data_IF_638233852982
#
_entry.id   IF_638233852982
#
_cell.length_a   1.000
_cell.length_b   1.000
_cell.length_c   1.000
_cell.angle_alpha   90.00
_cell.angle_beta   90.00
_cell.angle_gamma   90.00
#
_symmetry.space_group_name_H-M   'P 1'
#
loop_
_entity.id
_entity.type
_entity.pdbx_description
1 polymer ?
#
# COMPACT_ATOMS: atom_id res chain seq x y z
N UNK A 1 49.60 22.07 -14.40
CA UNK A 1 48.98 21.72 -12.70
C UNK A 1 47.92 20.93 -12.90
N UNK A 2 47.80 19.85 -13.06
CA UNK A 2 46.63 18.82 -12.92
C UNK A 2 46.13 18.64 -11.34
N UNK A 3 45.41 18.88 -10.74
CA UNK A 3 45.06 18.71 -9.28
C UNK A 3 44.36 17.32 -9.11
N UNK A 4 45.37 16.14 -8.86
CA UNK A 4 44.99 14.87 -8.66
C UNK A 4 44.07 14.73 -7.27
N UNK A 5 42.65 15.49 -7.02
CA UNK A 5 41.79 15.26 -5.89
C UNK A 5 42.06 13.74 -5.82
N UNK A 6 42.92 12.73 -5.10
CA UNK A 6 42.57 11.44 -4.97
C UNK A 6 41.23 11.21 -4.57
N UNK A 7 40.72 10.19 -5.69
CA UNK A 7 38.77 9.75 -5.43
C UNK A 7 39.48 8.31 -4.43
N UNK A 8 39.10 8.88 -3.01
CA UNK A 8 39.05 7.91 -2.22
C UNK A 8 37.47 7.86 -2.13
N UNK A 9 37.29 6.69 -2.60
CA UNK A 9 36.05 5.92 -2.66
C UNK A 9 34.81 6.10 -1.30
N UNK A 10 33.83 6.03 -1.34
CA UNK A 10 32.91 6.00 0.01
C UNK A 10 33.57 4.45 0.64
N UNK A 11 33.50 4.90 1.98
CA UNK A 11 34.24 3.89 2.78
C UNK A 11 35.49 3.10 2.61
N UNK A 12 35.92 3.71 1.81
CA UNK A 12 37.33 3.22 1.70
C UNK A 12 38.09 2.78 2.52
N UNK A 13 38.37 0.95 3.05
CA UNK A 13 39.15 0.81 3.60
C UNK A 13 40.59 0.59 4.57
N UNK A 14 41.06 1.43 3.39
CA UNK A 14 42.29 2.09 3.97
C UNK A 14 42.96 3.50 4.43
N UNK A 15 41.36 4.23 4.82
CA UNK A 15 41.24 5.16 5.63
C UNK A 15 41.37 4.66 7.01
N UNK A 16 42.12 4.67 7.69
CA UNK A 16 42.44 4.03 9.17
C UNK A 16 41.35 4.98 10.08
N UNK A 17 41.24 6.26 9.67
CA UNK A 17 40.91 7.35 10.25
C UNK A 17 39.43 7.08 10.42
N UNK A 18 38.60 6.81 9.16
CA UNK A 18 37.24 6.93 8.96
C UNK A 18 36.48 6.75 9.40
N UNK A 19 36.49 6.04 10.88
CA UNK A 19 35.79 5.66 11.71
C UNK A 19 35.77 6.60 13.18
N UNK A 20 36.99 7.01 13.34
CA UNK A 20 37.42 8.10 13.82
C UNK A 20 36.47 9.78 13.80
N UNK A 21 36.66 10.05 12.29
CA UNK A 21 36.06 11.34 11.92
C UNK A 21 34.63 10.89 12.10
N UNK A 22 33.79 11.54 13.15
CA UNK A 22 31.97 11.53 12.56
C UNK A 22 31.61 12.45 11.42
N UNK A 23 32.33 13.47 10.96
CA UNK A 23 31.79 14.47 10.09
C UNK A 23 32.28 13.33 9.06
N UNK A 24 33.19 13.09 8.59
CA UNK A 24 33.09 12.24 7.52
C UNK A 24 32.24 10.91 6.91
N UNK A 25 32.07 10.08 8.30
CA UNK A 25 31.46 8.91 8.78
C UNK A 25 29.80 9.62 8.11
N UNK A 26 29.42 10.37 8.67
CA UNK A 26 28.07 10.58 8.88
C UNK A 26 27.53 11.18 7.32
N UNK A 27 28.68 12.22 6.90
CA UNK A 27 28.41 12.71 5.49
C UNK A 27 28.17 11.14 4.24
N UNK A 28 29.05 10.42 4.62
CA UNK A 28 29.00 9.17 4.00
C UNK A 28 27.77 8.19 3.87
N UNK A 29 27.57 8.28 5.09
CA UNK A 29 26.30 7.37 5.58
C UNK A 29 24.86 8.01 4.89
N UNK A 30 25.18 9.60 4.67
CA UNK A 30 23.97 10.35 4.24
C UNK A 30 23.78 10.27 2.62
N UNK A 31 25.44 10.41 2.03
CA UNK A 31 25.24 10.40 0.84
C UNK A 31 24.02 8.52 0.48
N UNK A 32 25.11 7.74 1.04
CA UNK A 32 24.55 6.39 0.81
C UNK A 32 22.88 6.16 0.84
N UNK A 33 22.09 6.60 2.27
CA UNK A 33 20.88 7.26 1.98
C UNK A 33 20.08 7.64 1.45
N UNK A 34 20.68 8.94 0.42
CA UNK A 34 20.06 10.11 -0.53
C UNK A 34 19.86 8.90 -2.06
N UNK A 35 20.94 8.19 -2.10
CA UNK A 35 21.17 7.16 -3.63
C UNK A 35 19.54 6.38 -3.53
N UNK A 36 19.28 6.22 -2.18
CA UNK A 36 17.78 5.45 -2.32
C UNK A 36 16.57 5.95 -1.97
N UNK A 37 16.68 7.52 -2.26
CA UNK A 37 15.44 8.88 -1.39
C UNK A 37 14.96 9.26 -3.03
N UNK A 38 14.48 8.46 -3.50
CA UNK A 38 13.44 8.56 -4.18
C UNK A 38 12.05 9.23 -4.00
N UNK A 39 11.76 10.21 -4.82
CA UNK A 39 10.48 11.58 -4.40
C UNK A 39 9.66 11.29 -5.86
N UNK A 40 8.50 11.43 -5.45
CA UNK A 40 7.72 11.51 -6.67
C UNK A 40 7.39 13.24 -6.97
N UNK A 41 7.14 13.31 -7.87
CA UNK A 41 7.28 14.97 -8.28
C UNK A 41 5.98 15.68 -7.65
N UNK A 42 6.12 16.80 -7.56
CA UNK A 42 4.91 17.57 -6.48
C UNK A 42 4.11 18.14 -7.92
N UNK A 43 4.30 18.15 -9.28
CA UNK A 43 3.40 18.60 -10.67
C UNK A 43 2.42 17.74 -10.87
N UNK A 44 2.69 16.34 -10.70
CA UNK A 44 2.09 15.28 -11.12
C UNK A 44 0.47 14.95 -9.50
N UNK A 45 -0.18 14.58 -9.80
CA UNK A 45 -1.21 14.09 -8.80
C UNK A 45 -0.18 11.97 -8.84
N UNK A 46 -0.60 11.29 -8.22
CA UNK A 46 0.04 10.47 -7.43
C UNK A 46 -1.23 9.14 -6.96
N UNK A 47 -0.42 7.74 -6.55
CA UNK A 47 -1.55 6.73 -5.91
C UNK A 47 -0.81 6.18 -5.35
N UNK A 48 -1.15 6.42 -4.05
CA UNK A 48 -0.37 4.44 -3.04
C UNK A 48 -0.87 3.46 -3.22
N UNK A 49 -0.74 2.70 -3.30
CA UNK A 49 -1.51 1.31 -3.05
C UNK A 49 -1.19 0.43 -2.24
N UNK A 50 -2.01 0.13 -1.28
CA UNK A 50 -1.71 -0.59 0.04
C UNK A 50 -2.27 -2.20 -0.43
N UNK A 51 -1.34 -3.40 0.14
CA UNK A 51 -1.95 -4.31 -0.17
C UNK A 51 -1.56 -5.25 0.89
N UNK A 52 -2.79 -6.54 1.18
CA UNK A 52 -2.51 -7.38 2.57
C UNK A 52 -1.57 -8.34 2.37
N UNK A 53 -0.48 -8.46 2.72
CA UNK A 53 0.60 -9.25 2.93
C UNK A 53 0.15 -10.67 3.40
N UNK A 54 0.75 -11.61 2.54
CA UNK A 54 -0.05 -13.35 2.84
C UNK A 54 -1.52 -13.54 3.53
N UNK A 55 -2.46 -12.60 2.85
CA UNK A 55 -4.04 -11.91 3.58
C UNK A 55 -4.97 -13.13 3.08
N UNK A 56 -4.60 -14.58 2.05
CA UNK A 56 -5.36 -15.89 2.19
C UNK A 56 -5.38 -16.91 3.13
N UNK A 57 -3.83 -16.46 3.46
CA UNK A 57 -3.74 -16.58 4.93
C UNK A 57 -4.26 -16.53 6.22
N UNK A 58 -4.04 -14.94 6.20
CA UNK A 58 -4.65 -14.63 7.30
C UNK A 58 -6.63 -14.47 7.42
N UNK A 59 -6.80 -14.56 6.38
CA UNK A 59 -9.08 -15.00 6.41
C UNK A 59 -8.64 -16.03 6.20
N UNK A 60 -8.06 -17.01 6.54
CA UNK A 60 -8.28 -18.67 6.10
C UNK A 60 -9.22 -18.86 7.48
N UNK A 61 -10.35 -19.33 7.52
CA UNK A 61 -11.60 -19.89 8.10
C UNK A 61 -12.58 -18.90 8.42
N UNK A 62 -12.33 -17.62 7.84
CA UNK A 62 -13.20 -16.44 7.61
C UNK A 62 -14.68 -17.10 7.29
N UNK A 63 -15.92 -16.23 7.34
CA UNK A 63 -17.11 -16.39 6.32
C UNK A 63 -16.88 -16.38 5.12
N UNK A 64 -17.16 -16.90 4.51
CA UNK A 64 -16.66 -17.28 2.41
C UNK A 64 -18.24 -17.08 1.74
N UNK A 65 -18.46 -16.05 0.80
CA UNK A 65 -16.92 -15.83 0.16
C UNK A 65 -17.00 -14.87 0.49
N UNK A 66 -17.58 -13.45 1.64
CA UNK A 66 -17.73 -12.43 2.01
C UNK A 66 -17.73 -12.31 3.53
N UNK A 67 -16.48 -11.79 4.14
CA UNK A 67 -16.66 -11.50 5.56
C UNK A 67 -17.10 -10.40 5.88
N UNK A 68 -18.16 -10.15 6.46
CA UNK A 68 -18.81 -8.47 6.67
C UNK A 68 -17.75 -8.00 7.70
N UNK A 69 -17.22 -8.63 8.54
CA UNK A 69 -16.16 -8.45 9.39
C UNK A 69 -15.00 -7.45 9.09
N UNK A 70 -14.86 -7.97 8.10
CA UNK A 70 -13.46 -7.51 7.28
C UNK A 70 -13.92 -6.01 6.70
N UNK A 71 -15.38 -6.17 5.56
CA UNK A 71 -15.37 -5.20 5.11
C UNK A 71 -16.01 -3.81 6.22
N UNK A 72 -16.33 -4.24 7.10
CA UNK A 72 -16.36 -3.11 8.00
C UNK A 72 -15.37 -2.51 8.65
N UNK A 73 -14.34 -3.80 9.17
CA UNK A 73 -12.92 -3.13 9.88
C UNK A 73 -11.77 -2.49 7.95
N UNK A 74 -12.27 -3.11 7.13
CA UNK A 74 -11.62 -1.89 5.80
C UNK A 74 -12.10 -0.49 5.87
N UNK A 75 -13.84 -0.45 6.07
CA UNK A 75 -14.08 0.61 6.21
C UNK A 75 -13.99 1.42 6.66
N UNK A 76 -13.71 1.51 8.09
CA UNK A 76 -12.90 1.60 9.24
C UNK A 76 -12.03 2.55 8.94
N UNK A 77 -10.85 1.65 8.42
CA UNK A 77 -9.20 2.09 8.39
C UNK A 77 -9.34 3.09 6.49
N UNK A 78 -10.07 2.65 5.94
CA UNK A 78 -10.12 3.74 4.91
C UNK A 78 -10.73 5.16 5.37
N UNK A 79 -11.67 5.46 6.58
CA UNK A 79 -12.04 6.61 7.12
C UNK A 79 -11.28 6.97 7.72
N UNK A 80 -10.34 6.28 8.34
CA UNK A 80 -9.06 6.63 9.08
C UNK A 80 -7.76 7.17 8.25
N UNK A 81 -7.64 6.46 7.15
CA UNK A 81 -6.83 7.03 6.15
C UNK A 81 -7.20 8.43 5.30
N UNK A 82 -8.35 8.89 5.14
CA UNK A 82 -9.11 9.70 4.08
C UNK A 82 -8.93 10.95 5.40
N UNK A 83 -9.26 10.76 6.76
CA UNK A 83 -9.13 11.90 7.86
C UNK A 83 -7.70 12.35 7.95
N UNK A 84 -7.33 11.25 8.30
CA UNK A 84 -5.51 11.56 8.43
C UNK A 84 -4.59 12.25 7.41
N UNK A 85 -4.72 11.84 6.00
CA UNK A 85 -3.87 12.25 4.76
C UNK A 85 -4.41 12.54 3.88
N UNK A 86 -5.93 12.95 4.03
CA UNK A 86 -6.35 13.82 3.16
C UNK A 86 -6.26 13.38 1.52
N UNK A 87 -6.44 11.99 1.04
CA UNK A 87 -6.58 11.81 -0.15
C UNK A 87 -7.68 12.57 -0.87
N UNK A 88 -7.85 12.84 -2.11
CA UNK A 88 -9.04 12.92 -2.87
C UNK A 88 -9.78 11.80 -2.87
N UNK A 89 -9.60 10.83 -3.01
CA UNK A 89 -10.31 9.85 -3.60
C UNK A 89 -9.80 8.40 -2.51
N UNK A 90 -10.60 7.41 -2.22
CA UNK A 90 -9.95 5.86 -1.29
C UNK A 90 -10.62 4.99 -2.35
N UNK A 91 -10.40 4.24 -3.00
CA UNK A 91 -11.04 3.00 -3.18
C UNK A 91 -10.62 1.56 -2.73
N UNK A 92 -11.28 0.67 -1.95
CA UNK A 92 -10.82 -0.37 -1.24
C UNK A 92 -11.11 -1.27 -1.54
N UNK A 93 -10.81 -2.85 -2.01
CA UNK A 93 -11.55 -4.11 -2.76
C UNK A 93 -10.42 -5.60 -2.00
N UNK A 94 -11.50 -6.26 -1.27
CA UNK A 94 -10.78 -7.34 -1.15
C UNK A 94 -9.88 -7.39 0.70
N UNK A 95 -8.62 -7.37 0.41
CA UNK A 95 -7.73 -6.55 1.23
C UNK A 95 -6.51 -5.44 0.80
N UNK A 96 -7.17 -4.84 -0.59
CA UNK A 96 -5.98 -3.74 -0.92
C UNK A 96 -7.20 -2.26 -0.87
N UNK A 97 -5.97 -1.22 -0.54
CA UNK A 97 -6.41 0.04 -0.78
C UNK A 97 -5.35 1.24 -1.51
N UNK A 98 -6.17 1.83 -2.58
CA UNK A 98 -6.19 2.47 -3.02
C UNK A 98 -6.29 4.07 -2.57
N UNK A 99 -5.83 4.85 -2.92
CA UNK A 99 -5.73 6.26 -2.23
C UNK A 99 -5.09 7.31 -3.35
N UNK A 100 -5.77 7.99 -3.72
CA UNK A 100 -5.52 9.02 -4.89
C UNK A 100 -4.93 10.29 -4.44
N UNK A 101 -4.30 10.90 -4.44
CA UNK A 101 -4.09 12.59 -4.26
C UNK A 101 -3.55 13.33 -5.39
N UNK A 102 -3.72 14.24 -5.49
CA UNK A 102 -3.59 15.69 -6.47
C UNK A 102 -2.58 15.95 -6.61
N UNK A 103 -2.25 16.82 -7.74
CA UNK A 103 -0.92 17.37 -8.15
C UNK A 103 -0.79 18.75 -7.27
N UNK A 104 0.22 18.50 -6.73
CA UNK A 104 0.44 20.25 -6.03
C UNK A 104 -0.14 21.50 -6.60
N UNK A 105 -0.76 22.43 -5.95
CA UNK A 105 -1.37 23.69 -6.98
C UNK A 105 0.10 24.05 -7.14
N UNK A 106 -0.09 24.71 -8.85
CA UNK A 106 1.12 26.02 -9.16
C UNK A 106 0.86 27.15 -8.50
N UNK A 107 1.91 27.83 -7.90
CA UNK A 107 1.77 29.05 -6.96
C UNK A 107 2.59 29.70 -8.34
N UNK A 108 2.12 30.91 -8.44
CA UNK A 108 3.03 31.62 -9.75
C UNK A 108 3.03 32.79 -8.53
N UNK A 109 4.01 32.59 -7.53
CA UNK A 109 4.17 33.59 -6.35
C UNK A 109 6.16 32.92 -6.39
N UNK A 110 6.46 34.16 -7.01
CA UNK A 110 8.34 34.15 -7.24
C UNK A 110 8.67 34.19 -5.28
N UNK A 111 8.10 34.49 -4.65
CA UNK A 111 9.07 34.47 -3.21
C UNK A 111 8.20 33.20 -2.33
N UNK A 112 7.48 32.39 -2.70
CA UNK A 112 7.38 30.79 -2.41
C UNK A 112 7.59 29.72 -2.85
N UNK A 113 8.05 28.94 -1.73
CA UNK A 113 9.17 27.68 -2.13
C UNK A 113 7.96 27.06 -2.47
N UNK A 114 8.38 26.33 -3.36
CA UNK A 114 7.35 25.31 -3.95
C UNK A 114 6.49 24.48 -3.29
N UNK A 115 4.71 24.07 -3.74
CA UNK A 115 4.18 23.27 -2.75
C UNK A 115 4.86 22.12 -3.16
N UNK A 116 5.06 21.08 -1.82
CA UNK A 116 5.42 20.10 -1.92
C UNK A 116 4.57 18.72 -1.58
N UNK A 117 4.67 17.60 -2.22
CA UNK A 117 4.04 16.27 -1.71
C UNK A 117 3.67 16.18 -0.08
N UNK A 118 2.80 15.65 0.35
CA UNK A 118 3.28 15.13 2.20
C UNK A 118 4.50 14.25 2.10
N UNK A 119 5.47 14.36 2.73
CA UNK A 119 6.49 14.19 3.34
C UNK A 119 7.72 14.34 1.68
N UNK A 120 7.54 15.46 1.44
CA UNK A 120 8.28 16.08 0.75
C UNK A 120 8.30 14.77 -1.01
N UNK A 121 7.20 14.06 -0.54
CA UNK A 121 6.96 13.16 -1.96
C UNK A 121 7.77 11.69 -1.88
N UNK A 122 8.69 11.86 -0.81
CA UNK A 122 9.46 10.63 -0.32
C UNK A 122 8.68 9.29 -0.59
N UNK A 123 9.21 8.37 -1.38
CA UNK A 123 8.47 7.18 -1.88
C UNK A 123 8.45 6.53 -0.81
N UNK A 124 9.81 6.35 0.15
CA UNK A 124 9.78 5.16 1.41
C UNK A 124 9.06 5.65 2.22
N UNK A 125 8.89 6.75 2.90
CA UNK A 125 8.16 7.53 3.64
C UNK A 125 6.61 7.77 3.63
N UNK A 126 6.46 7.67 2.46
CA UNK A 126 4.77 7.41 1.85
C UNK A 126 4.39 6.01 2.21
N UNK A 127 5.03 5.15 1.49
CA UNK A 127 4.59 3.97 1.62
C UNK A 127 4.60 2.77 2.61
N UNK A 128 5.61 2.90 3.99
CA UNK A 128 5.62 2.95 5.18
C UNK A 128 5.25 3.51 6.04
N UNK A 129 4.70 4.66 5.96
CA UNK A 129 3.87 5.50 7.15
C UNK A 129 2.59 4.98 6.77
N UNK A 130 2.22 4.88 5.49
CA UNK A 130 0.46 4.73 5.29
C UNK A 130 0.44 3.00 5.34
N UNK A 131 1.08 2.10 5.13
CA UNK A 131 1.50 0.98 5.47
C UNK A 131 1.36 0.72 6.69
N UNK A 132 2.13 0.96 8.02
CA UNK A 132 2.38 1.11 9.26
C UNK A 132 0.93 2.00 9.77
N UNK A 133 0.08 2.52 9.34
CA UNK A 133 -1.23 3.10 10.03
C UNK A 133 -2.35 2.16 9.38
N UNK A 134 -2.07 1.73 8.12
CA UNK A 134 -3.35 0.72 8.07
C UNK A 134 -3.10 -0.12 8.54
N UNK A 135 -1.89 -0.97 8.77
CA UNK A 135 -1.91 -2.29 9.93
C UNK A 135 -2.59 -1.86 11.16
N UNK A 136 -2.05 -0.85 11.46
CA UNK A 136 -2.10 -0.43 13.29
C UNK A 136 -4.19 -0.06 13.23
N UNK A 137 -4.65 0.35 12.26
CA UNK A 137 -6.06 0.52 12.41
C UNK A 137 -6.68 -0.90 11.92
N UNK A 138 -6.33 -1.64 11.00
CA UNK A 138 -6.99 -2.46 10.66
C UNK A 138 -7.08 -3.49 11.68
N UNK A 139 -5.94 -3.96 12.12
CA UNK A 139 -5.48 -4.66 13.28
C UNK A 139 -6.24 -4.23 14.63
N UNK A 140 -6.57 -3.17 14.87
CA UNK A 140 -7.84 -2.39 16.07
C UNK A 140 -8.81 -2.91 15.89
N UNK A 141 -9.48 -2.83 14.44
CA UNK A 141 -10.98 -2.75 14.10
C UNK A 141 -11.63 -3.66 13.72
N UNK A 142 -10.47 -4.99 12.94
CA UNK A 142 -10.91 -6.37 13.24
C UNK A 142 -10.95 -7.16 14.37
N UNK A 143 -10.08 -6.88 15.60
CA UNK A 143 -10.37 -7.40 16.82
C UNK A 143 -11.59 -6.66 17.54
N UNK A 144 -12.27 -5.53 17.05
CA UNK A 144 -13.46 -4.64 17.97
C UNK A 144 -14.69 -5.89 17.34
N UNK A 145 -14.37 -6.55 16.02
CA UNK A 145 -15.52 -6.92 15.10
C UNK A 145 -16.07 -8.10 16.34
N UNK A 146 -17.63 -8.80 16.23
CA UNK A 146 -17.82 -9.75 16.80
C UNK A 146 -17.78 -11.26 16.44
N UNK A 147 -16.59 -12.12 16.78
CA UNK A 147 -15.94 -13.20 16.55
C UNK A 147 -16.77 -14.15 17.53
N UNK A 148 -18.12 -14.23 18.34
CA UNK A 148 -18.70 -15.25 18.72
C UNK A 148 -19.08 -16.23 18.24
N UNK A 149 -19.47 -15.89 16.71
CA UNK A 149 -20.02 -17.08 15.67
C UNK A 149 -18.82 -17.90 15.06
N UNK A 150 -17.75 -17.89 15.83
CA UNK A 150 -16.70 -18.65 15.16
C UNK A 150 -16.20 -19.15 16.35
N UNK A 151 -16.19 -20.86 16.24
CA UNK A 151 -15.07 -21.27 17.89
C UNK A 151 -14.36 -22.22 17.03
N UNK A 152 -13.62 -21.32 16.88
CA UNK A 152 -12.09 -21.48 16.34
C UNK A 152 -10.73 -20.88 16.80
N UNK A 153 -9.91 -21.79 17.69
CA UNK A 153 -8.98 -21.12 18.81
C UNK A 153 -7.83 -20.38 17.73
N UNK A 154 -7.47 -20.90 16.75
CA UNK A 154 -6.34 -20.40 15.59
C UNK A 154 -6.83 -19.40 15.01
N UNK A 155 -7.64 -18.96 14.83
CA UNK A 155 -8.68 -17.46 14.40
C UNK A 155 -8.81 -16.62 15.42
N UNK A 156 -8.85 -16.76 16.75
CA UNK A 156 -8.63 -15.75 17.96
C UNK A 156 -7.35 -15.48 18.37
N UNK A 157 -6.26 -16.73 18.15
CA UNK A 157 -4.76 -16.45 18.22
C UNK A 157 -4.73 -15.28 17.33
N UNK A 158 -4.69 -15.70 15.96
CA UNK A 158 -4.58 -14.42 15.16
C UNK A 158 -4.70 -12.97 15.43
N UNK A 159 -6.61 -13.22 15.65
CA UNK A 159 -6.80 -11.63 15.88
C UNK A 159 -5.67 -11.33 17.20
N UNK A 160 -5.97 -11.81 18.29
CA UNK A 160 -5.08 -11.31 19.19
C UNK A 160 -3.39 -11.08 19.04
N UNK A 161 -2.47 -11.63 18.23
CA UNK A 161 -1.30 -11.23 18.00
C UNK A 161 -1.65 -10.35 16.94
N UNK A 162 -2.26 -9.26 16.43
CA UNK A 162 -2.59 -8.49 15.73
C UNK A 162 -1.87 -8.41 14.55
N UNK A 163 -1.58 -9.72 13.67
CA UNK A 163 -0.85 -10.26 13.04
C UNK A 163 -0.90 -10.30 11.39
N UNK A 164 -2.11 -9.01 11.10
CA UNK A 164 -2.01 -8.23 9.68
C UNK A 164 -1.31 -7.18 9.24
N UNK A 165 -0.42 -7.97 8.02
CA UNK A 165 0.54 -6.69 7.66
C UNK A 165 0.27 -6.09 5.87
N UNK A 166 0.47 -5.15 5.55
CA UNK A 166 0.22 -4.39 4.39
C UNK A 166 1.62 -3.86 3.99
N UNK A 167 1.76 -4.19 2.91
CA UNK A 167 2.76 -3.62 2.08
C UNK A 167 2.26 -2.27 1.45
N UNK A 168 3.21 -1.48 0.77
CA UNK A 168 2.84 -0.14 -0.07
C UNK A 168 3.23 0.22 -1.25
N UNK A 169 3.06 0.78 -2.08
CA UNK A 169 3.65 1.19 -3.54
C UNK A 169 2.96 2.28 -3.99
N UNK A 170 4.00 3.49 -4.41
CA UNK A 170 3.55 4.83 -4.53
C UNK A 170 3.71 5.35 -5.97
N UNK A 171 3.36 5.49 -6.89
CA UNK A 171 3.25 6.24 -7.97
C UNK A 171 3.06 7.41 -8.63
N UNK A 172 2.93 8.30 -9.30
CA UNK A 172 2.94 9.21 -10.12
C UNK A 172 2.27 9.16 -11.24
N UNK A 173 1.27 9.90 -11.90
CA UNK A 173 0.34 9.56 -12.38
C UNK A 173 -0.18 11.00 -13.63
N UNK A 174 -0.14 10.93 -14.98
CA UNK A 174 0.31 12.42 -15.40
C UNK A 174 -1.07 13.02 -15.03
N UNK A 175 -2.16 12.89 -14.97
CA UNK A 175 -3.20 13.51 -14.48
C UNK A 175 -4.10 12.93 -14.05
N UNK A 176 -5.21 13.38 -12.83
CA UNK A 176 -6.30 12.64 -12.55
C UNK A 176 -7.36 11.99 -13.47
N UNK A 177 -7.01 12.04 -14.43
CA UNK A 177 -7.75 11.00 -15.56
C UNK A 177 -7.25 9.42 -15.35
N UNK A 178 -5.84 9.87 -15.44
CA UNK A 178 -4.92 8.06 -14.95
C UNK A 178 -4.80 7.94 -13.72
N UNK A 179 -5.05 8.64 -12.95
CA UNK A 179 -5.15 8.26 -11.45
C UNK A 179 -6.52 7.98 -11.50
N UNK A 180 -7.56 8.56 -11.96
CA UNK A 180 -8.92 7.53 -12.09
C UNK A 180 -9.19 6.36 -12.99
N UNK A 181 -8.42 6.06 -13.65
CA UNK A 181 -8.26 4.89 -14.44
C UNK A 181 -7.54 4.41 -14.07
N UNK A 182 -6.47 4.10 -13.30
CA UNK A 182 -6.24 3.48 -12.19
C UNK A 182 -6.99 2.40 -11.37
N UNK A 183 -7.76 3.41 -10.97
CA UNK A 183 -8.86 2.67 -10.17
C UNK A 183 -9.73 2.23 -10.80
N UNK A 184 -10.38 2.88 -12.52
CA UNK A 184 -11.87 2.05 -13.01
C UNK A 184 -10.72 0.54 -12.74
N UNK A 185 -9.59 0.55 -13.28
CA UNK A 185 -8.85 -0.63 -14.01
C UNK A 185 -9.14 -1.73 -12.84
N UNK A 186 -8.77 -1.47 -11.47
CA UNK A 186 -9.01 -2.33 -10.25
C UNK A 186 -10.67 -2.43 -9.94
N UNK A 187 -11.49 -1.56 -10.24
CA UNK A 187 -12.57 -2.33 -9.94
C UNK A 187 -13.89 -2.70 -11.02
N UNK A 188 -13.47 -2.44 -12.78
CA UNK A 188 -14.73 -3.16 -13.47
C UNK A 188 -13.63 -4.33 -13.94
N UNK A 189 -12.40 -4.69 -13.80
CA UNK A 189 -11.64 -5.67 -14.20
C UNK A 189 -11.60 -6.21 -13.56
N UNK A 190 -10.48 -5.95 -12.49
CA UNK A 190 -9.24 -6.62 -11.01
C UNK A 190 -10.94 -7.89 -10.10
N UNK A 191 -11.30 -6.63 -9.52
CA UNK A 191 -12.32 -6.63 -8.63
C UNK A 191 -13.25 -7.72 -9.20
N UNK A 192 -14.39 -7.29 -10.54
CA UNK A 192 -14.90 -7.83 -10.51
C UNK A 192 -14.87 -9.36 -10.85
N UNK A 193 -13.60 -9.86 -11.48
CA UNK A 193 -12.87 -11.24 -11.89
C UNK A 193 -12.96 -11.87 -10.77
N UNK A 194 -12.16 -11.21 -9.70
CA UNK A 194 -12.21 -11.95 -8.52
C UNK A 194 -13.26 -12.33 -7.75
N UNK A 195 -13.99 -11.33 -7.53
CA UNK A 195 -15.44 -11.35 -6.96
C UNK A 195 -16.01 -12.61 -7.59
N UNK A 196 -16.37 -12.73 -8.60
CA UNK A 196 -16.93 -13.70 -9.83
C UNK A 196 -16.18 -15.29 -9.19
N UNK A 197 -15.11 -14.99 -9.25
CA UNK A 197 -14.41 -16.61 -9.37
C UNK A 197 -14.16 -17.17 -7.07
N UNK A 198 -14.12 -15.59 -6.72
CA UNK A 198 -14.49 -16.10 -5.01
C UNK A 198 -15.94 -16.58 -4.63
N UNK A 199 -16.97 -16.13 -5.66
CA UNK A 199 -18.39 -16.52 -4.93
C UNK A 199 -18.70 -17.84 -6.12
N UNK A 200 -18.49 -18.10 -7.18
CA UNK A 200 -18.07 -19.26 -7.68
C UNK A 200 -17.86 -20.45 -6.69
N UNK A 201 -16.10 -20.45 -6.44
CA UNK A 201 -16.01 -21.06 -5.74
C UNK A 201 -16.65 -21.41 -4.18
N UNK A 202 -17.56 -20.51 -3.71
CA UNK A 202 -18.89 -21.13 -2.40
C UNK A 202 -19.91 -22.23 -3.33
N UNK A 203 -20.39 -22.06 -4.50
CA UNK A 203 -21.22 -23.36 -4.88
C UNK A 203 -20.32 -24.34 -5.73
N UNK A 204 -18.90 -24.31 -6.39
CA UNK A 204 -18.51 -25.09 -7.36
C UNK A 204 -17.00 -25.64 -6.64
N UNK A 205 -16.94 -26.55 -6.90
CA UNK A 205 -14.84 -27.28 -6.88
C UNK A 205 -14.03 -26.41 -7.45
N UNK A 206 -12.70 -26.17 -7.07
CA UNK A 206 -11.84 -26.17 -7.93
C UNK A 206 -11.66 -26.38 -9.40
N UNK A 207 -11.57 -27.93 -9.27
CA UNK A 207 -11.66 -28.36 -10.64
C UNK A 207 -12.83 -28.23 -11.57
N UNK A 208 -14.64 -27.87 -10.85
CA UNK A 208 -15.40 -27.55 -12.00
C UNK A 208 -15.81 -26.42 -12.36
N UNK A 209 -14.68 -25.39 -11.97
CA UNK A 209 -14.07 -23.97 -12.62
C UNK A 209 -13.27 -23.63 -13.21
N UNK A 210 -12.37 -24.78 -13.01
CA UNK A 210 -10.90 -24.41 -13.69
C UNK A 210 -10.66 -25.04 -15.08
N UNK A 211 -10.19 -23.01 -15.45
CA UNK A 211 -10.36 -22.72 -17.14
C UNK A 211 -11.38 -22.17 -16.99
N UNK A 212 -12.21 -21.70 -16.88
CA UNK A 212 -13.80 -20.69 -16.84
C UNK A 212 -13.47 -19.83 -16.68
N UNK A 213 -13.88 -18.83 -17.85
CA UNK A 213 -13.96 -17.16 -18.11
C UNK A 213 -15.44 -17.00 -17.14
N UNK A 214 -14.96 -15.72 -16.73
CA UNK A 214 -15.78 -15.29 -15.94
C UNK A 214 -16.72 -14.86 -16.03
N UNK A 215 -17.23 -15.00 -17.74
CA UNK A 215 -18.68 -14.52 -18.44
C UNK A 215 -19.20 -16.42 -17.67
N UNK A 216 -18.71 -17.07 -18.23
CA UNK A 216 -18.69 -18.60 -18.05
C UNK A 216 -19.51 -19.10 -16.94
N UNK A 217 -18.96 -18.91 -15.73
CA UNK A 217 -18.44 -18.54 -14.16
C UNK A 217 -19.95 -17.87 -13.65
N UNK A 218 -20.54 -16.48 -14.50
CA UNK A 218 -21.80 -15.69 -14.35
C UNK A 218 -22.68 -16.74 -14.56
N UNK A 219 -22.82 -17.43 -16.01
CA UNK A 219 -23.57 -18.47 -16.12
C UNK A 219 -24.06 -19.59 -15.24
N UNK A 220 -22.60 -20.42 -14.96
CA UNK A 220 -23.27 -21.14 -14.24
C UNK A 220 -23.73 -20.69 -12.96
N UNK A 221 -23.42 -19.89 -11.98
CA UNK A 221 -24.30 -19.02 -10.49
C UNK A 221 -25.67 -18.90 -11.34
N UNK A 222 -25.98 -18.76 -12.45
CA UNK A 222 -27.54 -18.47 -12.68
C UNK A 222 -28.38 -19.45 -12.82
N UNK A 223 -28.12 -20.58 -12.96
CA UNK A 223 -28.76 -22.37 -13.23
C UNK A 223 -28.96 -22.55 -11.28
#
# INVERSE_FOLDING_TARGET
MTDITSEKGLFDSSNDQLLDDEKLLANQVKELEAISDQRLDSSYPFVVRIDGVSFRNYTRGFTKPFDQRMTRAFIRTSADLLQRFNPLTIYYESDEISLVFDACPIVHQPEKHPQEHMYSGRIQKLVSVLASYTSAKFNKYINEEDWSDIDNERIRERLASHSAYFDGRAFSVPNQFAAMASVYWRHRYDTLKNATLTYALSYYSQNAILGKSPHELRDMLRR
#
